data_IF_802413676053
#
_entry.id   IF_802413676053
#
_cell.length_a   1.000
_cell.length_b   1.000
_cell.length_c   1.000
_cell.angle_alpha   90.00
_cell.angle_beta   90.00
_cell.angle_gamma   90.00
#
_symmetry.space_group_name_H-M   'P 1'
#
loop_
_entity.id
_entity.type
_entity.pdbx_description
1 polymer ?
#
# COMPACT_ATOMS: atom_id res chain seq x y z
N UNK A 1 -7.95 7.66 8.17
CA UNK A 1 -8.40 6.23 6.95
C UNK A 1 -7.06 5.63 6.01
N UNK A 2 -5.81 6.20 5.86
CA UNK A 2 -4.80 5.94 5.03
C UNK A 2 -3.77 4.82 6.53
N UNK A 3 -3.57 5.67 8.07
CA UNK A 3 -3.17 5.09 8.88
C UNK A 3 -3.52 3.66 9.66
N UNK A 4 -5.16 3.01 9.36
CA UNK A 4 -5.68 2.32 9.63
C UNK A 4 -5.66 1.04 8.81
N UNK A 5 -5.18 1.57 7.31
CA UNK A 5 -4.47 0.56 5.93
C UNK A 5 -3.75 0.29 6.02
N UNK A 6 -2.27 1.48 6.57
CA UNK A 6 -1.01 1.20 6.57
C UNK A 6 -0.63 -0.11 7.60
N UNK A 7 -1.54 -0.22 8.71
CA UNK A 7 -1.70 -1.31 10.14
C UNK A 7 -2.00 -2.25 9.55
N UNK A 8 -3.02 -2.78 8.23
CA UNK A 8 -3.16 -3.93 8.04
C UNK A 8 -1.82 -4.18 6.80
N UNK A 9 -1.36 -3.44 5.76
CA UNK A 9 -0.54 -3.73 5.35
C UNK A 9 0.83 -3.95 5.69
N UNK A 10 0.92 -3.58 6.95
CA UNK A 10 2.02 -3.87 7.50
C UNK A 10 2.15 -5.30 7.89
N UNK A 11 0.60 -5.37 8.63
CA UNK A 11 0.43 -7.12 9.06
C UNK A 11 0.86 -7.92 7.92
N UNK A 12 -0.01 -7.72 7.06
CA UNK A 12 0.46 -9.03 5.75
C UNK A 12 1.47 -8.94 5.63
N UNK A 13 2.73 -7.62 5.66
CA UNK A 13 3.86 -8.07 5.25
C UNK A 13 4.89 -8.92 5.93
N UNK A 14 4.32 -8.53 7.52
CA UNK A 14 4.86 -9.10 8.65
C UNK A 14 4.40 -10.80 8.62
N UNK A 15 3.35 -11.33 8.20
CA UNK A 15 2.75 -12.46 7.88
C UNK A 15 3.64 -13.46 6.59
N UNK A 16 3.52 -12.51 5.74
CA UNK A 16 4.72 -13.06 4.66
C UNK A 16 5.77 -13.40 5.00
N UNK A 17 6.38 -12.47 5.82
CA UNK A 17 7.91 -12.60 6.32
C UNK A 17 8.01 -13.83 7.30
N UNK A 18 7.06 -14.16 7.79
CA UNK A 18 7.23 -15.68 8.30
C UNK A 18 6.34 -16.96 7.65
N UNK A 19 5.79 -16.35 6.59
CA UNK A 19 5.10 -17.43 6.04
C UNK A 19 6.34 -18.51 5.35
N UNK A 20 6.17 -19.51 5.77
CA UNK A 20 7.01 -20.88 5.08
C UNK A 20 6.54 -21.70 4.41
N UNK A 21 5.46 -21.58 3.56
CA UNK A 21 4.86 -22.64 2.70
C UNK A 21 4.61 -21.67 1.14
N UNK A 22 4.46 -21.80 0.23
CA UNK A 22 4.06 -21.10 -1.06
C UNK A 22 2.37 -20.90 -0.98
N UNK A 23 1.70 -21.36 -0.31
CA UNK A 23 0.34 -21.87 -0.63
C UNK A 23 0.04 -20.27 0.47
N UNK A 24 0.70 -20.63 1.48
CA UNK A 24 -0.03 -18.88 2.47
C UNK A 24 0.56 -17.96 1.30
N UNK A 25 1.82 -17.76 0.86
CA UNK A 25 2.14 -16.93 0.04
C UNK A 25 1.37 -16.37 -1.04
N UNK A 26 0.50 -17.31 -1.83
CA UNK A 26 -0.44 -16.98 -2.66
C UNK A 26 -1.53 -16.31 -2.00
N UNK A 27 -1.86 -16.84 -1.13
CA UNK A 27 -3.24 -16.10 -0.22
C UNK A 27 -2.78 -14.97 0.01
N UNK A 28 -1.59 -14.84 0.68
CA UNK A 28 -1.26 -13.35 0.70
C UNK A 28 -1.15 -12.10 -0.14
N UNK A 29 -0.45 -12.83 -0.84
CA UNK A 29 -0.29 -12.20 -2.21
C UNK A 29 -1.99 -11.32 -3.14
N UNK A 30 -2.73 -12.80 -2.95
CA UNK A 30 -4.29 -12.11 -2.85
C UNK A 30 -4.51 -11.31 -2.40
N UNK A 31 -4.43 -11.32 -0.92
CA UNK A 31 -4.66 -10.15 -0.02
C UNK A 31 -4.48 -8.75 -0.25
N UNK A 32 -2.69 -9.13 -0.54
CA UNK A 32 -2.20 -7.71 -0.88
C UNK A 32 -2.71 -6.80 -1.93
N UNK A 33 -3.05 -7.69 -3.39
CA UNK A 33 -3.52 -7.46 -4.26
C UNK A 33 -5.11 -6.74 -4.08
N UNK A 34 -5.56 -6.99 -2.99
CA UNK A 34 -6.96 -6.43 -2.95
C UNK A 34 -6.84 -5.40 -1.87
N UNK A 35 -5.66 -5.29 -1.06
CA UNK A 35 -5.60 -3.90 -0.23
C UNK A 35 -4.42 -3.19 -1.05
N UNK A 36 -4.17 -3.71 -2.46
CA UNK A 36 -3.74 -2.89 -3.39
C UNK A 36 -4.20 -0.91 -3.65
N UNK A 37 -5.78 -1.13 -3.37
CA UNK A 37 -6.19 0.08 -3.35
C UNK A 37 -5.55 1.10 -2.30
N UNK A 38 -4.89 0.54 -1.59
CA UNK A 38 -3.83 1.50 -0.19
C UNK A 38 -3.19 2.86 -0.90
N UNK A 39 -2.37 2.08 -2.14
CA UNK A 39 -1.01 2.57 -2.72
C UNK A 39 -2.05 4.09 -3.69
N UNK A 40 -2.83 3.42 -4.44
CA UNK A 40 -3.77 4.32 -5.43
C UNK A 40 -4.47 5.54 -3.69
N UNK A 41 -4.82 4.89 -2.90
CA UNK A 41 -5.41 6.04 -1.94
C UNK A 41 -4.03 6.91 -1.37
N UNK A 42 -3.73 6.46 -0.95
CA UNK A 42 -2.40 7.21 -0.91
C UNK A 42 -1.81 8.44 -1.70
N UNK A 43 -1.82 7.58 -2.95
CA UNK A 43 -1.27 8.92 -3.93
C UNK A 43 -2.22 9.82 -3.87
N UNK A 44 -3.40 9.38 -3.52
CA UNK A 44 -4.61 10.38 -4.01
C UNK A 44 -4.57 11.73 -2.82
N UNK A 45 -3.86 11.13 -1.61
CA UNK A 45 -4.07 12.27 -0.30
C UNK A 45 -2.66 12.48 -0.61
N UNK A 46 -1.85 11.95 -0.93
CA UNK A 46 -0.44 13.34 -1.14
C UNK A 46 -0.62 13.92 -2.54
N UNK A 47 -1.67 13.93 -3.45
CA UNK A 47 -1.98 14.44 -4.94
C UNK A 47 -3.08 15.59 -4.17
N UNK A 48 -3.93 15.74 -3.04
CA UNK A 48 -4.81 16.16 -2.68
C UNK A 48 -4.37 17.52 -1.89
N UNK A 49 -3.09 17.11 -1.27
CA UNK A 49 -2.57 17.39 -0.17
C UNK A 49 -1.17 18.44 -1.18
N UNK A 50 -0.86 18.16 -1.88
CA UNK A 50 0.22 18.72 -2.87
C UNK A 50 -0.26 19.65 -3.51
N UNK A 51 0.34 21.12 -4.06
CA UNK A 51 -0.17 22.30 -4.24
C UNK A 51 0.22 22.00 -5.74
N UNK A 52 -0.99 22.22 -6.80
CA UNK A 52 -0.90 21.66 -8.71
C UNK A 52 -0.04 21.54 -8.99
N UNK A 53 0.98 22.58 -8.79
CA UNK A 53 2.00 23.22 -9.57
C UNK A 53 3.49 22.24 -9.32
N UNK A 54 2.90 21.22 -7.99
CA UNK A 54 4.31 20.38 -7.41
C UNK A 54 3.77 18.71 -7.24
N UNK A 55 2.74 18.42 -8.04
CA UNK A 55 2.05 17.35 -7.43
C UNK A 55 2.62 16.53 -8.57
N UNK A 56 3.43 17.00 -9.57
CA UNK A 56 4.03 15.72 -10.74
C UNK A 56 5.59 16.05 -10.17
N UNK A 57 6.06 16.87 -9.31
CA UNK A 57 7.24 16.41 -8.65
C UNK A 57 6.72 15.24 -7.21
N UNK A 58 5.62 15.61 -6.46
CA UNK A 58 5.47 14.61 -5.52
C UNK A 58 4.73 12.96 -5.83
N UNK A 59 4.28 13.04 -6.97
CA UNK A 59 3.99 11.70 -7.75
C UNK A 59 5.30 11.15 -8.59
N UNK A 60 6.28 11.93 -9.04
CA UNK A 60 7.17 11.68 -9.72
C UNK A 60 8.65 11.41 -8.67
N UNK A 61 8.52 11.28 -7.37
CA UNK A 61 9.68 11.13 -6.68
C UNK A 61 9.12 9.63 -5.48
N UNK A 62 8.08 9.11 -6.03
CA UNK A 62 7.54 7.89 -5.50
C UNK A 62 7.76 6.58 -6.44
#
# INVERSE_FOLDING_TARGET
MLLRASLGMAIVYALMGLATNVWILIILRGIQGLLGGFVSNANAMVATQTPKARSGYAMGFL
#
